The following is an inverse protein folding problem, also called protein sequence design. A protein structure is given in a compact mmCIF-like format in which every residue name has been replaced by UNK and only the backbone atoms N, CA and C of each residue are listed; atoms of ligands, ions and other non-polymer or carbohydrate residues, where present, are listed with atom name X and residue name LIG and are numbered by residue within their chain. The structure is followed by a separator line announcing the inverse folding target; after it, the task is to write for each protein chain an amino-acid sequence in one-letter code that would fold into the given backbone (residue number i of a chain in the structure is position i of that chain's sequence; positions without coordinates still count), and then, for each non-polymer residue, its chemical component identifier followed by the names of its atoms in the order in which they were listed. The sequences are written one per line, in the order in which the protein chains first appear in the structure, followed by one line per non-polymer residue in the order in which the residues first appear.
data_IF_562710065960
#
_entry.id   IF_562710065960
#
_cell.length_a   1.000
_cell.length_b   1.000
_cell.length_c   1.000
_cell.angle_alpha   90.00
_cell.angle_beta   90.00
_cell.angle_gamma   90.00
#
_symmetry.space_group_name_H-M   'P 1'
#
loop_
_entity.id
_entity.type
_entity.pdbx_description
1 polymer ?
#
# COMPACT_ATOMS: atom_id res chain seq x y z
N UNK A 1 -14.00 -37.54 7.68
CA UNK A 1 -12.76 -37.85 7.85
C UNK A 1 -12.55 -36.64 6.59
N UNK A 2 -12.44 -35.91 7.26
CA UNK A 2 -11.71 -34.31 6.58
C UNK A 2 -10.43 -33.98 6.16
N UNK A 3 -9.95 -34.40 4.69
CA UNK A 3 -9.09 -34.39 4.45
C UNK A 3 -8.44 -32.56 4.46
N UNK A 4 -7.75 -32.13 5.55
CA UNK A 4 -7.11 -30.62 5.49
C UNK A 4 -6.21 -30.44 4.41
N UNK A 5 -5.88 -29.70 3.30
CA UNK A 5 -5.59 -29.36 2.34
C UNK A 5 -3.91 -28.92 2.80
N UNK A 6 -3.09 -29.70 2.84
CA UNK A 6 -1.53 -29.20 3.24
C UNK A 6 -1.41 -28.32 2.28
N UNK A 7 -1.42 -26.80 3.04
CA UNK A 7 -1.04 -25.41 2.52
C UNK A 7 0.34 -25.66 1.88
N UNK A 8 0.57 -26.60 0.91
CA UNK A 8 2.58 -26.00 0.73
C UNK A 8 2.88 -24.97 0.99
N UNK A 9 3.87 -24.85 1.41
CA UNK A 9 4.82 -23.86 1.48
C UNK A 9 5.19 -22.95 0.64
N UNK A 10 4.19 -21.87 0.80
CA UNK A 10 4.14 -20.44 -0.37
C UNK A 10 5.48 -20.72 -0.45
N UNK A 11 6.35 -20.53 -2.07
CA UNK A 11 7.16 -19.82 -2.31
C UNK A 11 7.39 -18.23 -1.74
N UNK A 12 8.35 -17.82 -0.80
CA UNK A 12 8.27 -16.69 -0.34
C UNK A 12 8.12 -15.48 -1.20
N UNK A 13 6.76 -14.61 -1.23
CA UNK A 13 6.06 -14.12 -1.88
C UNK A 13 7.09 -12.96 -2.49
N UNK A 14 8.30 -12.69 -1.92
CA UNK A 14 9.36 -11.72 -2.33
C UNK A 14 10.05 -12.17 -3.44
N UNK A 15 10.18 -13.52 -3.59
CA UNK A 15 11.35 -14.42 -4.30
C UNK A 15 10.03 -14.65 -5.64
N UNK A 16 8.84 -14.68 -5.52
CA UNK A 16 8.14 -14.90 -7.14
C UNK A 16 8.53 -13.62 -8.10
N UNK A 17 9.58 -14.70 -9.27
CA UNK A 17 9.48 -13.96 -10.47
C UNK A 17 8.95 -14.96 -11.57
N UNK A 18 8.32 -14.67 -12.43
CA UNK A 18 7.12 -15.77 -13.47
C UNK A 18 7.92 -14.12 -14.68
N UNK A 19 8.67 -14.76 -16.02
CA UNK A 19 9.03 -14.05 -17.29
C UNK A 19 8.36 -14.86 -18.18
N UNK A 20 7.41 -14.42 -19.06
CA UNK A 20 7.14 -15.35 -20.41
C UNK A 20 7.30 -13.75 -21.12
N UNK A 21 7.62 -14.96 -22.69
CA UNK A 21 7.52 -14.13 -24.02
C UNK A 21 9.25 -13.99 -24.42
N UNK A 22 8.72 -12.68 -25.37
CA UNK A 22 8.05 -12.54 -26.82
C UNK A 22 6.97 -13.73 -27.17
N UNK A 23 6.04 -13.38 -27.00
CA UNK A 23 4.60 -14.09 -28.03
C UNK A 23 4.73 -13.70 -29.37
N UNK A 24 3.73 -14.23 -30.08
CA UNK A 24 3.61 -14.37 -31.24
C UNK A 24 3.58 -12.81 -31.81
N UNK A 25 2.56 -12.04 -31.07
CA UNK A 25 2.23 -10.57 -30.82
C UNK A 25 3.63 -9.69 -30.71
N UNK A 26 4.86 -10.18 -30.45
CA UNK A 26 5.84 -9.77 -29.98
C UNK A 26 5.82 -9.27 -28.09
N UNK A 27 4.89 -9.09 -27.41
CA UNK A 27 4.60 -8.93 -26.07
C UNK A 27 5.36 -9.62 -25.33
N UNK A 28 6.20 -9.37 -24.59
CA UNK A 28 7.31 -9.76 -23.13
C UNK A 28 6.10 -9.30 -22.08
N UNK A 29 6.41 -10.26 -21.23
CA UNK A 29 5.14 -10.47 -20.04
C UNK A 29 5.98 -10.59 -18.45
N UNK A 30 5.72 -9.98 -17.88
CA UNK A 30 6.22 -10.58 -16.44
C UNK A 30 5.96 -10.53 -14.99
N UNK A 31 5.74 -11.41 -14.31
CA UNK A 31 4.77 -11.58 -12.95
C UNK A 31 5.80 -11.62 -11.82
N UNK A 32 5.20 -10.73 -10.82
CA UNK A 32 6.03 -10.65 -9.40
C UNK A 32 4.64 -10.24 -8.32
N UNK A 33 5.50 -10.30 -7.19
CA UNK A 33 4.22 -10.58 -6.23
C UNK A 33 5.34 -8.95 -5.54
N UNK A 34 4.10 -7.85 -4.69
CA UNK A 34 4.41 -6.88 -4.05
C UNK A 34 2.84 -6.22 -3.31
N UNK A 35 2.88 -5.41 -2.10
CA UNK A 35 1.65 -4.62 -1.69
C UNK A 35 1.08 -5.90 -1.50
N UNK A 36 1.23 -7.07 -1.26
CA UNK A 36 0.21 -8.07 -1.03
C UNK A 36 -0.73 -8.94 -2.11
N UNK A 37 -0.27 -8.47 -3.45
CA UNK A 37 -0.60 -8.90 -4.31
C UNK A 37 0.29 -9.17 -5.71
N UNK A 38 -0.36 -10.17 -6.41
CA UNK A 38 0.78 -10.26 -8.01
C UNK A 38 0.39 -9.14 -8.66
N UNK A 39 1.51 -8.54 -9.35
CA UNK A 39 1.74 -7.68 -10.11
C UNK A 39 1.99 -8.21 -11.46
N UNK A 40 1.53 -7.89 -13.20
CA UNK A 40 2.32 -8.65 -13.81
C UNK A 40 2.36 -7.16 -14.99
N UNK A 41 3.44 -6.97 -15.45
CA UNK A 41 3.85 -5.79 -16.38
C UNK A 41 3.90 -6.55 -17.81
N UNK A 42 3.41 -6.10 -18.55
CA UNK A 42 3.08 -6.26 -20.26
C UNK A 42 4.08 -5.40 -21.19
N UNK A 43 4.65 -5.14 -21.84
CA UNK A 43 5.17 -4.50 -23.07
C UNK A 43 5.76 -5.41 -23.93
N UNK A 44 5.23 -4.19 -25.39
CA UNK A 44 6.06 -4.64 -26.68
C UNK A 44 6.66 -3.94 -27.47
N UNK A 45 8.03 -4.48 -26.88
CA UNK A 45 8.93 -4.00 -27.12
C UNK A 45 10.58 -5.09 -27.32
N UNK A 46 11.80 -4.89 -27.54
CA UNK A 46 12.71 -5.69 -27.52
C UNK A 46 12.83 -6.65 -26.36
N UNK A 47 13.23 -7.86 -25.82
CA UNK A 47 12.68 -8.66 -24.91
C UNK A 47 13.82 -7.87 -24.11
N UNK A 48 14.94 -7.53 -24.23
CA UNK A 48 16.06 -6.90 -23.22
C UNK A 48 15.38 -5.60 -22.57
N UNK A 49 15.50 -4.72 -23.40
CA UNK A 49 14.38 -3.44 -23.48
C UNK A 49 13.71 -3.19 -22.45
N UNK A 50 12.45 -4.68 -22.48
CA UNK A 50 11.05 -4.64 -21.56
C UNK A 50 12.25 -5.09 -20.33
N UNK A 51 12.42 -6.51 -20.33
CA UNK A 51 13.21 -6.91 -19.18
C UNK A 51 14.13 -5.91 -17.99
N UNK A 52 15.10 -4.95 -18.90
CA UNK A 52 15.71 -4.09 -17.88
C UNK A 52 14.46 -3.03 -17.37
N UNK A 53 13.77 -2.71 -18.18
CA UNK A 53 12.43 -1.74 -17.66
C UNK A 53 11.66 -2.22 -16.34
N UNK A 54 11.10 -3.07 -16.70
CA UNK A 54 10.50 -4.45 -15.38
C UNK A 54 11.32 -4.58 -14.30
N UNK A 55 12.83 -4.68 -14.58
CA UNK A 55 13.51 -4.84 -13.12
C UNK A 55 13.88 -3.63 -12.32
N UNK A 56 13.36 -2.54 -13.03
CA UNK A 56 13.38 -0.67 -12.99
C UNK A 56 12.14 -0.66 -11.88
N UNK A 57 11.31 -1.27 -13.03
CA UNK A 57 9.84 -1.09 -12.02
C UNK A 57 9.53 -2.17 -10.80
N UNK A 58 10.47 -3.14 -10.79
CA UNK A 58 10.13 -3.92 -9.30
C UNK A 58 10.87 -3.25 -8.12
N UNK A 59 12.21 -2.85 -8.75
CA UNK A 59 13.41 -2.80 -7.75
C UNK A 59 12.28 -1.16 -7.29
N UNK A 60 11.59 -0.29 -7.60
CA UNK A 60 10.71 0.99 -7.16
C UNK A 60 9.58 0.29 -6.45
N UNK A 61 8.59 -0.78 -6.60
CA UNK A 61 7.64 -0.99 -6.10
C UNK A 61 7.99 -1.65 -4.72
N UNK A 62 9.55 -2.45 -4.74
CA UNK A 62 9.69 -2.36 -3.39
C UNK A 62 10.12 -1.48 -2.33
N UNK A 63 10.75 -0.66 -3.23
CA UNK A 63 10.98 0.82 -2.33
C UNK A 63 9.74 1.34 -1.61
N UNK A 64 8.89 1.34 -2.69
CA UNK A 64 7.08 2.12 -2.32
C UNK A 64 7.02 0.94 -1.58
N UNK A 65 6.49 -0.21 -1.50
CA UNK A 65 6.20 -1.05 -0.85
C UNK A 65 6.54 -1.11 1.06
N UNK A 66 8.08 -0.50 1.32
CA UNK A 66 8.92 -0.35 2.23
C UNK A 66 8.15 0.77 2.67
N UNK A 67 7.62 1.86 2.13
CA UNK A 67 7.54 3.43 2.38
C UNK A 67 6.26 2.82 2.65
N UNK A 68 4.88 2.74 2.17
CA UNK A 68 3.64 2.70 2.10
C UNK A 68 2.99 1.51 2.53
N UNK A 69 3.80 0.59 3.57
CA UNK A 69 3.08 -0.51 4.44
C UNK A 69 3.17 0.07 5.76
N UNK A 70 1.64 -0.72 6.07
CA UNK A 70 1.01 -0.14 7.39
C UNK A 70 1.48 -1.30 8.34
N UNK A 71 2.45 -2.47 7.80
CA UNK A 71 2.60 -3.78 8.61
C UNK A 71 3.96 -3.79 9.03
N UNK A 72 4.99 -3.04 7.94
CA UNK A 72 6.40 -3.47 7.99
C UNK A 72 7.12 -2.33 9.31
N UNK A 73 8.02 -2.04 10.18
CA UNK A 73 7.95 -1.63 11.03
C UNK A 73 8.35 -0.47 10.94
N UNK A 74 9.43 -0.02 9.98
CA UNK A 74 9.68 1.19 9.91
C UNK A 74 9.72 1.90 8.23
N UNK A 75 8.47 1.92 7.73
CA UNK A 75 7.75 2.44 6.89
C UNK A 75 7.11 3.64 7.27
N UNK A 76 7.16 4.39 6.61
CA UNK A 76 6.45 5.99 7.02
C UNK A 76 4.77 5.81 7.52
N UNK A 77 4.13 4.68 6.81
CA UNK A 77 2.65 5.11 7.01
C UNK A 77 2.54 4.13 8.43
N UNK A 78 3.21 2.88 8.82
CA UNK A 78 3.65 2.72 10.06
C UNK A 78 4.05 3.03 11.16
N UNK A 79 5.19 4.20 11.23
CA UNK A 79 5.85 4.92 11.93
C UNK A 79 4.49 6.40 12.39
N UNK A 80 3.78 6.36 10.90
CA UNK A 80 2.64 7.72 11.01
C UNK A 80 1.42 7.43 11.66
N UNK A 81 1.46 5.58 12.18
CA UNK A 81 0.24 5.38 12.71
C UNK A 81 0.95 4.93 14.38
N UNK A 82 2.07 4.81 14.68
CA UNK A 82 2.26 4.57 16.00
C UNK A 82 2.80 6.06 16.57
N UNK A 83 2.52 6.96 16.04
CA UNK A 83 3.03 7.99 16.54
C UNK A 83 2.33 9.11 17.75
N UNK A 84 0.99 8.48 17.88
CA UNK A 84 0.60 8.93 18.58
C UNK A 84 0.01 10.50 18.84
N UNK A 85 -0.14 11.14 17.72
CA UNK A 85 -0.54 12.53 17.08
C UNK A 85 1.11 13.18 16.95
N UNK A 86 2.24 12.96 17.14
CA UNK A 86 2.89 13.47 17.45
C UNK A 86 3.51 13.82 15.94
N UNK A 87 4.16 14.27 14.85
CA UNK A 87 4.67 14.79 13.68
C UNK A 87 5.52 13.69 13.64
N UNK A 88 5.67 13.13 12.62
CA UNK A 88 6.48 11.57 12.14
C UNK A 88 7.14 12.49 10.52
N UNK A 89 8.75 12.43 10.39
CA UNK A 89 9.04 12.70 8.72
C UNK A 89 8.57 11.48 7.89
N UNK A 90 8.52 12.21 6.75
CA UNK A 90 8.00 11.10 5.82
C UNK A 90 8.45 11.33 4.52
N UNK A 91 8.80 10.29 3.46
CA UNK A 91 9.53 10.58 2.17
C UNK A 91 8.32 11.76 1.66
N UNK A 92 8.90 12.09 0.33
CA UNK A 92 8.14 12.95 -0.79
C UNK A 92 6.94 11.95 -1.05
N UNK A 93 7.56 10.91 -1.93
CA UNK A 93 6.58 10.00 -2.14
C UNK A 93 5.24 9.78 -1.31
N UNK A 94 5.74 9.16 0.40
CA UNK A 94 4.80 8.82 1.17
C UNK A 94 3.84 10.44 1.19
N UNK A 95 4.11 11.45 1.19
CA UNK A 95 3.49 13.26 1.09
C UNK A 95 2.68 13.25 -0.07
N UNK A 96 3.08 12.79 -1.35
CA UNK A 96 2.27 12.97 -2.76
C UNK A 96 1.43 12.23 -2.62
N UNK A 97 1.59 10.92 -1.52
CA UNK A 97 0.04 10.03 -1.94
C UNK A 97 -0.45 10.31 -1.45
N UNK A 98 -0.28 10.83 -0.03
CA UNK A 98 -1.16 10.99 1.35
C UNK A 98 -2.29 12.26 0.98
N UNK A 99 -1.11 13.04 0.06
CA UNK A 99 -2.71 14.51 -0.72
C UNK A 99 -3.00 13.92 -1.41
N UNK A 100 -2.93 13.44 -2.50
CA UNK A 100 -3.54 13.40 -3.80
C UNK A 100 -4.79 11.79 -2.65
N UNK A 101 -4.63 11.35 -1.68
CA UNK A 101 -5.51 10.34 -1.06
C UNK A 101 -6.55 11.27 -0.25
N UNK A 102 -5.84 12.42 0.00
CA UNK A 102 -6.88 13.34 1.22
C UNK A 102 -7.80 13.82 -0.06
N UNK A 103 -7.32 14.36 -1.20
CA UNK A 103 -8.32 15.13 -2.40
C UNK A 103 -9.07 14.17 -2.61
N UNK A 104 -9.03 12.71 -2.75
CA UNK A 104 -10.42 11.70 -2.77
C UNK A 104 -11.24 11.42 -1.83
N UNK A 105 -10.84 11.96 -0.66
CA UNK A 105 -11.56 11.99 0.60
C UNK A 105 -12.59 13.40 0.54
N UNK A 106 -11.75 14.23 0.42
CA UNK A 106 -13.05 15.40 0.33
C UNK A 106 -13.54 15.00 -1.05
N UNK A 107 -13.00 14.97 -2.00
CA UNK A 107 -14.14 14.81 -3.53
C UNK A 107 -15.48 13.35 -3.38
N UNK A 108 -15.35 12.52 -2.82
CA UNK A 108 -16.03 10.98 -1.79
C UNK A 108 -16.64 11.84 -0.67
N UNK A 109 -16.76 12.83 -0.37
CA UNK A 109 -17.35 13.54 0.63
C UNK A 109 -17.19 12.39 2.09
N UNK A 110 -15.99 12.15 2.18
CA UNK A 110 -15.58 11.13 3.08
C UNK A 110 -15.90 9.88 3.00
N UNK A 111 -16.64 8.96 1.84
CA UNK A 111 -17.27 8.16 1.69
C UNK A 111 -15.68 6.71 1.18
N UNK A 112 -15.05 7.63 0.84
CA UNK A 112 -13.33 7.39 0.94
C UNK A 112 -12.54 7.72 1.70
N UNK A 113 -11.99 7.03 2.70
CA UNK A 113 -11.21 7.70 4.06
C UNK A 113 -10.30 6.84 4.32
N UNK A 114 -9.02 7.62 4.27
CA UNK A 114 -7.36 6.74 4.31
C UNK A 114 -7.92 6.23 5.77
N UNK A 115 -8.14 7.18 6.53
CA UNK A 115 -7.88 6.82 8.25
C UNK A 115 -8.53 5.90 8.70
N UNK A 116 -9.65 4.54 7.67
CA UNK A 116 -10.25 3.64 8.14
C UNK A 116 -9.04 2.55 8.55
N UNK A 117 -7.89 2.75 8.69
CA UNK A 117 -6.95 1.64 9.30
C UNK A 117 -6.80 1.50 10.54
N UNK A 118 -7.53 1.90 11.45
CA UNK A 118 -8.10 1.72 12.89
C UNK A 118 -9.34 0.77 12.93
N UNK A 119 -10.00 1.20 12.28
CA UNK A 119 -11.12 -0.18 11.98
C UNK A 119 -10.29 -1.34 11.14
N UNK A 120 -10.06 -1.14 10.01
CA UNK A 120 -9.03 -2.34 9.21
C UNK A 120 -8.25 -3.30 10.31
N UNK A 121 -7.12 -2.67 10.91
CA UNK A 121 -6.45 -3.28 11.88
C UNK A 121 -7.05 -4.41 12.66
N UNK A 122 -8.26 -4.20 13.20
CA UNK A 122 -9.36 -5.07 13.84
C UNK A 122 -9.25 -6.45 13.18
N UNK A 123 -9.06 -6.75 12.04
CA UNK A 123 -9.38 -8.04 11.31
C UNK A 123 -8.47 -8.26 10.93
N UNK A 124 -8.27 -9.93 11.35
CA UNK A 124 -7.21 -10.76 11.11
C UNK A 124 -8.26 -12.24 10.26
N UNK A 125 -8.19 -11.67 8.71
CA UNK A 125 -8.80 -13.47 8.03
C UNK A 125 -7.98 -14.31 7.94
N UNK A 126 -6.65 -14.35 8.30
CA UNK A 126 -6.16 -15.40 8.08
C UNK A 126 -6.37 -16.51 9.33
N UNK A 127 -6.32 -15.63 10.72
CA UNK A 127 -6.44 -16.02 11.97
C UNK A 127 -8.27 -16.65 12.09
N UNK A 128 -8.95 -15.94 11.16
CA UNK A 128 -10.51 -15.66 11.29
C UNK A 128 -10.88 -15.21 12.50
N UNK A 129 -10.34 -13.73 12.37
CA UNK A 129 -10.74 -13.02 13.93
C UNK A 129 -11.60 -12.34 12.83
N UNK A 130 -12.93 -11.71 13.64
CA UNK A 130 -14.37 -11.18 13.33
C UNK A 130 -13.91 -10.06 14.12
N UNK A 131 -13.84 -8.51 14.48
CA UNK A 131 -13.86 -7.76 15.49
C UNK A 131 -15.78 -7.71 16.07
N UNK A 132 -15.88 -7.13 17.27
CA UNK A 132 -17.25 -7.36 17.92
C UNK A 132 -17.79 -6.01 17.31
N UNK A 133 -18.98 -5.66 17.03
CA UNK A 133 -19.72 -4.35 16.45
C UNK A 133 -19.31 -3.26 17.69
N UNK A 134 -18.66 -3.35 18.64
CA UNK A 134 -18.60 -2.17 20.29
C UNK A 134 -17.43 -2.24 19.78
N UNK A 135 -16.04 -2.86 19.65
CA UNK A 135 -14.54 -2.68 19.35
C UNK A 135 -14.38 -2.13 17.31
N UNK A 136 -15.64 -2.14 16.92
CA UNK A 136 -15.59 -1.81 15.41
C UNK A 136 -16.37 -0.09 15.77
N UNK A 137 -17.24 0.04 16.49
CA UNK A 137 -17.77 1.37 16.40
C UNK A 137 -16.52 2.61 17.37
N UNK A 138 -16.09 1.66 18.20
CA UNK A 138 -14.94 2.61 18.72
C UNK A 138 -13.75 3.24 17.94
N UNK A 139 -13.66 2.35 17.15
CA UNK A 139 -12.41 2.49 16.08
C UNK A 139 -13.33 3.36 15.11
N UNK A 140 -14.20 3.03 14.62
CA UNK A 140 -14.84 4.23 13.24
C UNK A 140 -15.46 5.51 14.45
N UNK A 141 -15.22 5.40 15.48
CA UNK A 141 -15.24 7.09 15.82
C UNK A 141 -13.69 7.94 15.98
N UNK A 142 -13.16 6.74 15.41
CA UNK A 142 -11.28 7.46 15.44
C UNK A 142 -10.58 7.98 13.79
N UNK A 143 -12.26 7.67 12.98
CA UNK A 143 -12.07 7.75 11.50
C UNK A 143 -12.58 9.42 11.25
N UNK A 144 -11.44 9.95 10.34
CA UNK A 144 -12.06 11.64 10.26
C UNK A 144 -10.77 11.93 9.64
N UNK A 145 -10.36 11.96 8.16
CA UNK A 145 -9.24 12.19 6.87
C UNK A 145 -8.82 13.79 6.97
N UNK A 146 -9.53 14.88 7.75
CA UNK A 146 -9.54 15.75 7.95
C UNK A 146 -8.96 16.18 9.18
N UNK A 147 -8.75 14.99 10.05
CA UNK A 147 -7.36 15.12 10.91
C UNK A 147 -5.98 14.72 10.41
N UNK A 148 -6.24 14.49 9.37
CA UNK A 148 -4.82 14.10 8.96
C UNK A 148 -3.98 15.62 8.06
N UNK A 149 -2.77 15.63 8.63
CA UNK A 149 -1.97 16.63 8.22
C UNK A 149 -1.08 16.58 7.91
N UNK A 150 -0.41 17.02 6.80
CA UNK A 150 0.82 17.30 5.92
C UNK A 150 1.34 18.41 5.75
N UNK A 151 2.87 18.60 6.09
CA UNK A 151 3.77 20.03 5.80
C UNK A 151 4.99 19.72 5.24
N UNK A 152 5.61 21.00 4.60
CA UNK A 152 6.57 20.10 4.34
C UNK A 152 8.03 21.68 4.49
N UNK A 153 8.56 21.01 5.33
CA UNK A 153 9.89 22.02 6.34
C UNK A 153 10.81 22.30 5.73
N UNK A 154 11.65 23.12 5.03
CA UNK A 154 13.23 23.31 4.62
C UNK A 154 13.31 21.98 3.40
N UNK A 155 12.20 21.38 2.70
CA UNK A 155 12.53 20.38 1.70
C UNK A 155 12.54 18.89 2.79
N UNK A 156 11.80 18.84 3.59
CA UNK A 156 11.84 17.82 4.64
C UNK A 156 9.99 17.83 4.63
N UNK A 157 9.51 16.35 3.83
CA UNK A 157 8.32 16.06 4.53
C UNK A 157 7.89 15.92 6.32
N UNK A 158 6.56 16.05 6.60
CA UNK A 158 5.94 15.75 8.19
C UNK A 158 4.80 15.21 8.04
N UNK A 159 4.44 14.35 8.06
CA UNK A 159 2.75 13.89 8.79
C UNK A 159 2.50 13.83 10.20
N UNK A 160 0.91 14.05 10.27
CA UNK A 160 0.52 14.17 11.69
C UNK A 160 -0.96 13.42 11.60
N UNK A 161 -1.05 12.71 12.43
CA UNK A 161 -2.14 12.65 12.85
C UNK A 161 -2.67 13.11 14.22
N UNK A 162 -3.83 13.98 14.13
CA UNK A 162 -4.28 15.22 15.24
C UNK A 162 -5.04 14.14 16.08
N UNK A 163 -5.97 13.06 15.68
CA UNK A 163 -6.37 11.99 16.95
C UNK A 163 -5.46 10.76 16.98
N UNK A 164 -4.65 10.75 18.13
CA UNK A 164 -3.56 9.51 18.54
C UNK A 164 -4.05 8.35 18.26
N UNK A 165 -5.71 8.17 18.04
CA UNK A 165 -5.86 6.56 17.99
C UNK A 165 -6.14 6.49 16.85
N UNK A 166 -6.70 7.34 15.69
CA UNK A 166 -6.51 7.63 13.69
C UNK A 166 -5.49 6.77 13.85
N UNK A 167 -5.86 5.76 12.50
CA UNK A 167 -4.45 4.93 11.61
C UNK A 167 -5.08 4.99 10.35
N UNK A 168 -3.43 5.25 9.54
CA UNK A 168 -3.82 5.67 7.93
C UNK A 168 -4.25 4.11 7.36
N UNK A 169 -4.45 3.60 6.49
CA UNK A 169 -4.43 2.79 5.51
C UNK A 169 -4.65 3.02 4.00
N UNK A 170 -3.58 3.19 3.07
CA UNK A 170 -3.67 3.74 1.82
C UNK A 170 -3.73 2.49 0.86
N UNK A 171 -4.00 1.38 1.33
CA UNK A 171 -4.14 0.62 0.04
C UNK A 171 -5.32 0.20 -0.46
N UNK A 172 -6.39 0.93 -0.44
CA UNK A 172 -7.53 1.74 -1.23
C UNK A 172 -6.91 2.52 -2.12
N UNK A 173 -5.74 3.14 -2.19
CA UNK A 173 -5.23 4.06 -3.66
C UNK A 173 -3.91 3.74 -3.86
N UNK A 174 -3.11 3.06 -3.20
CA UNK A 174 -1.57 3.47 -3.31
C UNK A 174 -1.39 2.31 -4.29
N UNK A 175 -1.87 1.22 -4.97
CA UNK A 175 -1.66 0.63 -6.07
C UNK A 175 -2.29 1.02 -7.55
N UNK A 176 -3.36 2.26 -7.82
CA UNK A 176 -3.48 3.17 -8.40
C UNK A 176 -2.84 4.15 -8.82
N UNK A 177 -1.87 4.36 -7.43
CA UNK A 177 -0.84 5.37 -7.75
C UNK A 177 0.15 5.44 -7.76
N UNK A 178 0.53 4.35 -7.87
CA UNK A 178 2.06 3.39 -8.34
C UNK A 178 1.87 3.14 -9.94
N UNK A 179 0.58 2.27 -10.40
CA UNK A 179 0.39 2.12 -11.38
C UNK A 179 0.32 3.05 -12.63
N UNK A 180 0.05 4.63 -11.93
CA UNK A 180 0.44 5.81 -12.75
C UNK A 180 1.37 6.33 -12.91
N UNK A 181 2.40 6.13 -11.75
CA UNK A 181 3.86 6.26 -11.53
C UNK A 181 4.54 5.23 -12.59
N UNK A 182 4.18 4.24 -12.76
CA UNK A 182 5.14 3.19 -13.67
C UNK A 182 4.76 3.53 -15.03
N UNK A 183 3.91 4.53 -15.55
CA UNK A 183 3.39 4.29 -16.61
C UNK A 183 3.50 5.92 -17.39
N UNK A 184 4.07 6.58 -16.39
CA UNK A 184 4.41 7.78 -16.54
C UNK A 184 5.83 8.49 -16.80
#
# INVERSE_FOLDING_TARGET
MNKAGVIQDAIPQEDFLETSGPNEAGMVAQRFFAFNTAITLQAFAPEQACLSAFERVRKEARRLERLFSRTLPHSDISCLNRAEGIPVEISRDTANLLECALSYCADSDGRFDITMGAAVQLWDLRRAIIPSQDALREAVAHVDWRGVRIREESGRYFAQLADPQAAVDVGGIAKGWIADKFTS
#
